data_IF_236638343138
#
_entry.id   IF_236638343138
#
_cell.length_a   1.000
_cell.length_b   1.000
_cell.length_c   1.000
_cell.angle_alpha   90.00
_cell.angle_beta   90.00
_cell.angle_gamma   90.00
#
_symmetry.space_group_name_H-M   'P 1'
#
loop_
_entity.id
_entity.type
_entity.pdbx_description
1 polymer ?
#
# COMPACT_ATOMS: atom_id res chain seq x y z
N UNK A 1 -20.36 2.05 11.18
CA UNK A 1 -20.83 0.92 10.65
C UNK A 1 -20.13 0.35 8.88
N UNK A 2 -18.91 0.57 9.25
CA UNK A 2 -18.19 0.60 7.58
C UNK A 2 -17.84 -0.71 7.15
N UNK A 3 -18.84 -1.05 6.51
CA UNK A 3 -19.18 -1.98 5.88
C UNK A 3 -17.99 -2.45 4.52
N UNK A 4 -17.23 -1.28 4.45
CA UNK A 4 -16.13 -1.48 3.62
C UNK A 4 -15.08 -2.93 3.94
N UNK A 5 -15.16 -3.42 4.86
CA UNK A 5 -13.77 -4.27 5.64
C UNK A 5 -14.26 -5.65 6.02
N UNK A 6 -15.56 -5.73 5.46
CA UNK A 6 -16.42 -7.66 5.41
C UNK A 6 -15.68 -8.41 4.58
N UNK A 7 -14.69 -8.19 3.33
CA UNK A 7 -14.08 -8.85 2.61
C UNK A 7 -12.33 -8.75 2.83
N UNK A 8 -12.14 -8.33 4.21
CA UNK A 8 -10.44 -8.37 4.40
C UNK A 8 -9.95 -9.60 4.67
N UNK A 9 -9.75 -10.37 3.67
CA UNK A 9 -8.73 -11.69 3.53
C UNK A 9 -7.10 -11.22 4.12
N UNK A 10 -6.69 -12.57 4.51
CA UNK A 10 -5.08 -12.49 5.42
C UNK A 10 -4.40 -11.67 4.09
N UNK A 11 -4.32 -12.45 2.70
CA UNK A 11 -3.74 -11.75 1.27
C UNK A 11 -3.75 -10.40 1.49
N UNK A 12 -5.02 -9.63 1.58
CA UNK A 12 -5.28 -8.25 1.37
C UNK A 12 -4.85 -7.45 2.75
N UNK A 13 -4.90 -8.26 3.26
CA UNK A 13 -4.20 -8.00 4.94
C UNK A 13 -2.97 -7.90 4.75
N UNK A 14 -2.32 -8.38 4.02
CA UNK A 14 -0.29 -8.65 3.81
C UNK A 14 -0.52 -7.71 2.72
N UNK A 15 -0.69 -7.53 1.84
CA UNK A 15 -0.61 -6.48 0.66
C UNK A 15 -0.87 -5.03 1.16
N UNK A 16 -1.87 -4.61 2.30
CA UNK A 16 -1.96 -3.67 2.78
C UNK A 16 -0.76 -3.06 3.77
N UNK A 17 -0.49 -4.22 4.53
CA UNK A 17 0.84 -3.74 5.26
C UNK A 17 2.10 -3.66 4.49
N UNK A 18 1.99 -4.15 3.27
CA UNK A 18 3.42 -3.90 2.69
C UNK A 18 3.26 -2.67 1.81
N UNK A 19 2.14 -2.14 1.60
CA UNK A 19 1.65 -0.93 0.72
C UNK A 19 1.98 0.52 1.24
N UNK A 20 1.58 -0.02 2.67
CA UNK A 20 2.13 1.37 3.96
C UNK A 20 3.62 1.18 4.04
N UNK A 21 3.81 0.27 4.39
CA UNK A 21 5.58 0.13 4.29
C UNK A 21 6.13 0.85 3.04
N UNK A 22 5.88 0.63 1.71
CA UNK A 22 6.11 1.28 0.85
C UNK A 22 5.98 2.50 0.55
N UNK A 23 4.93 3.20 0.72
CA UNK A 23 4.59 4.66 0.80
C UNK A 23 5.03 5.39 1.69
N UNK A 24 5.30 4.94 3.16
CA UNK A 24 6.04 5.56 3.95
C UNK A 24 7.80 5.63 3.42
N UNK A 25 7.78 4.83 3.46
CA UNK A 25 9.61 4.48 2.60
C UNK A 25 9.66 5.57 1.89
N UNK A 26 8.49 5.69 0.49
CA UNK A 26 8.42 6.62 -0.37
C UNK A 26 8.61 8.09 -0.15
N UNK A 27 7.55 8.33 0.84
CA UNK A 27 7.37 9.62 1.31
C UNK A 27 8.69 10.16 2.41
N UNK A 28 8.99 9.57 2.80
CA UNK A 28 10.11 9.94 3.72
C UNK A 28 11.13 10.36 2.90
N UNK A 29 12.07 9.42 1.94
CA UNK A 29 13.08 9.68 1.41
C UNK A 29 12.77 10.89 -0.42
N UNK A 30 11.64 10.79 -0.90
CA UNK A 30 11.30 11.80 -2.24
C UNK A 30 10.53 13.14 -1.88
N UNK A 31 9.86 13.13 -0.22
CA UNK A 31 8.85 14.40 -0.10
C UNK A 31 9.56 14.68 1.19
N UNK A 32 10.94 15.26 1.34
CA UNK A 32 11.78 16.14 2.66
C UNK A 32 10.77 17.08 2.87
N UNK A 33 10.83 17.75 2.59
CA UNK A 33 10.16 19.06 2.66
C UNK A 33 8.53 19.96 2.57
N UNK A 34 7.69 18.55 2.81
CA UNK A 34 6.20 18.39 2.88
C UNK A 34 6.07 18.16 4.57
N UNK A 35 5.06 18.77 4.73
CA UNK A 35 4.36 18.64 6.36
C UNK A 35 3.40 16.68 6.32
N UNK A 36 3.69 16.01 7.08
CA UNK A 36 3.74 14.43 7.66
C UNK A 36 2.78 14.77 8.44
N UNK A 37 1.34 13.94 8.51
CA UNK A 37 0.92 13.67 9.36
C UNK A 37 0.23 12.49 9.95
N UNK A 38 -0.27 12.02 11.05
CA UNK A 38 -0.50 10.89 11.13
C UNK A 38 -2.04 10.52 10.44
N UNK A 39 -1.75 9.60 9.78
CA UNK A 39 -2.82 8.86 8.63
C UNK A 39 -3.96 8.12 9.69
N UNK A 40 -4.71 8.83 9.88
CA UNK A 40 -5.81 8.42 10.33
C UNK A 40 -6.49 6.68 9.75
N UNK A 41 -6.19 5.42 10.05
CA UNK A 41 -6.66 4.50 9.29
C UNK A 41 -8.19 4.26 9.71
N UNK A 42 -9.17 4.17 9.03
CA UNK A 42 -10.17 4.76 9.71
C UNK A 42 -11.28 3.19 9.91
N UNK A 43 -10.17 2.52 10.32
CA UNK A 43 -10.89 1.09 10.75
C UNK A 43 -10.25 0.11 11.41
N UNK A 44 -10.83 -0.31 12.91
CA UNK A 44 -9.78 -0.66 13.72
C UNK A 44 -9.37 -1.96 13.49
N UNK A 45 -9.64 -3.07 12.49
CA UNK A 45 -9.53 -4.09 12.07
C UNK A 45 -8.16 -4.06 11.19
N UNK A 46 -8.26 -2.53 10.68
CA UNK A 46 -7.11 -2.48 9.92
C UNK A 46 -5.97 -2.22 11.22
N UNK A 47 -5.91 -0.91 11.83
CA UNK A 47 -5.42 -0.81 12.65
C UNK A 47 -4.24 -2.26 13.48
N UNK A 48 -5.28 -3.63 13.61
CA UNK A 48 -4.57 -4.30 14.19
C UNK A 48 -3.73 -5.21 13.15
N UNK A 49 -3.86 -4.62 12.28
CA UNK A 49 -2.97 -5.20 10.80
C UNK A 49 -1.80 -4.36 10.90
N UNK A 50 -2.28 -2.98 10.59
CA UNK A 50 -0.67 -2.12 10.60
C UNK A 50 -0.27 -2.27 12.14
N UNK A 51 0.13 -3.33 12.57
CA UNK A 51 0.73 -3.49 14.16
C UNK A 51 1.54 -2.58 14.53
N UNK A 52 0.65 -1.23 14.95
CA UNK A 52 1.71 0.05 15.82
C UNK A 52 2.70 0.82 15.46
N UNK A 53 2.57 0.79 13.86
CA UNK A 53 3.47 1.86 13.39
C UNK A 53 2.71 2.89 12.65
N UNK A 54 2.79 3.91 13.80
CA UNK A 54 1.84 4.95 12.96
C UNK A 54 3.18 5.70 11.98
N UNK A 55 2.36 5.65 10.82
CA UNK A 55 2.10 6.19 9.57
C UNK A 55 2.36 7.47 8.84
N UNK A 56 3.48 7.89 9.44
CA UNK A 56 3.34 9.54 8.91
C UNK A 56 3.01 9.70 7.71
N UNK A 57 2.34 10.52 6.87
CA UNK A 57 2.69 10.45 5.19
C UNK A 57 1.92 11.68 5.12
N UNK A 58 2.64 12.51 3.83
CA UNK A 58 2.54 13.81 3.38
C UNK A 58 0.92 13.73 2.73
N UNK A 59 -0.06 14.91 2.53
CA UNK A 59 -1.13 14.28 1.79
C UNK A 59 -1.38 13.82 0.91
N UNK A 60 0.12 13.72 -0.49
CA UNK A 60 -0.59 12.86 -1.87
C UNK A 60 0.00 11.72 -1.48
N UNK A 61 0.81 11.21 -0.31
CA UNK A 61 0.94 9.67 -0.37
C UNK A 61 0.00 9.34 0.86
N UNK A 62 -0.70 9.92 1.25
CA UNK A 62 -1.91 9.63 1.74
C UNK A 62 -2.93 9.17 1.13
N UNK A 63 -3.27 10.17 0.57
CA UNK A 63 -4.19 10.06 -0.66
C UNK A 63 -4.00 8.98 -2.20
N UNK A 64 -2.26 8.48 -2.17
CA UNK A 64 -2.29 7.24 -2.85
C UNK A 64 -2.60 5.99 -1.99
N UNK A 65 -2.08 6.26 -1.01
CA UNK A 65 -2.27 5.22 -0.12
C UNK A 65 -3.82 4.60 0.01
N UNK A 66 -4.86 5.48 -0.02
CA UNK A 66 -6.49 5.42 0.67
C UNK A 66 -7.01 4.79 -0.90
N UNK A 67 -6.06 5.36 -1.91
CA UNK A 67 -7.10 5.15 -3.24
C UNK A 67 -6.74 3.49 -3.44
N UNK A 68 -5.24 3.06 -2.79
CA UNK A 68 -5.00 1.85 -2.91
C UNK A 68 -5.40 1.24 -2.24
N UNK A 69 -5.69 1.41 -0.76
CA UNK A 69 -6.71 0.50 0.38
C UNK A 69 -8.09 0.06 -0.55
N UNK A 70 -8.79 1.24 -1.11
CA UNK A 70 -10.04 1.23 -1.54
C UNK A 70 -10.16 0.16 -2.79
N UNK A 71 -9.01 0.05 -3.89
CA UNK A 71 -8.95 -1.02 -4.54
C UNK A 71 -8.67 -2.20 -4.31
N UNK A 72 -7.64 -2.32 -3.68
CA UNK A 72 -7.89 -3.56 -2.85
C UNK A 72 -8.75 -4.28 -1.63
N UNK A 73 -9.88 -3.70 -1.45
CA UNK A 73 -11.28 -3.84 -0.30
C UNK A 73 -12.17 -4.04 -1.97
N UNK A 74 -11.98 -3.29 -3.08
CA UNK A 74 -13.35 -3.36 -3.91
C UNK A 74 -12.67 -4.74 -5.25
N UNK A 75 -11.48 -5.09 -5.01
CA UNK A 75 -11.43 -6.09 -5.73
C UNK A 75 -12.17 -7.25 -6.45
N UNK A 76 -12.65 -7.34 -7.61
CA UNK A 76 -14.01 -8.63 -7.29
C UNK A 76 -13.07 -9.88 -7.58
N UNK A 77 -11.93 -10.36 -7.74
CA UNK A 77 -10.93 -11.50 -8.09
C UNK A 77 -10.78 -11.95 -6.65
N UNK A 78 -11.03 -13.56 -6.46
CA UNK A 78 -10.60 -14.80 -5.21
C UNK A 78 -10.33 -15.82 -6.17
N UNK A 79 -8.96 -15.55 -6.01
CA UNK A 79 -7.76 -15.67 -5.25
C UNK A 79 -7.04 -14.36 -6.20
N UNK A 80 -7.25 -12.93 -5.75
CA UNK A 80 -6.79 -11.43 -6.31
C UNK A 80 -5.82 -12.39 -6.84
N UNK A 81 -4.89 -12.01 -8.61
CA UNK A 81 -3.90 -12.40 -9.41
C UNK A 81 -3.12 -10.72 -8.39
N UNK A 82 -1.84 -10.33 -9.24
CA UNK A 82 -1.21 -9.62 -9.07
C UNK A 82 -1.33 -8.25 -9.96
N UNK A 83 -1.09 -7.38 -9.69
CA UNK A 83 -1.77 -6.12 -10.01
C UNK A 83 -1.08 -5.48 -11.86
N UNK A 84 0.23 -6.37 -12.10
CA UNK A 84 0.85 -6.95 -13.21
C UNK A 84 0.03 -7.89 -14.32
N UNK A 85 -0.58 -8.60 -13.72
CA UNK A 85 -1.02 -9.38 -14.49
C UNK A 85 -2.90 -9.68 -14.58
N UNK A 86 -3.27 -8.62 -13.74
CA UNK A 86 -4.77 -8.73 -13.49
C UNK A 86 -5.28 -7.86 -15.30
N UNK A 87 -6.44 -9.27 -15.63
CA UNK A 87 -7.17 -8.66 -16.61
C UNK A 87 -7.64 -7.81 -16.62
N UNK A 88 -8.35 -6.90 -15.10
CA UNK A 88 -9.09 -5.68 -15.55
C UNK A 88 -7.87 -4.81 -14.55
N UNK A 89 -7.51 -3.94 -15.62
CA UNK A 89 -7.16 -2.70 -14.88
C UNK A 89 -7.47 -1.41 -13.68
N UNK A 90 -8.00 -1.52 -12.77
CA UNK A 90 -8.91 -0.88 -12.02
C UNK A 90 -8.23 0.31 -11.49
N UNK A 91 -7.13 0.78 -11.37
CA UNK A 91 -6.33 1.96 -11.36
C UNK A 91 -6.55 2.72 -12.32
N UNK A 92 -6.49 4.21 -12.09
CA UNK A 92 -6.29 5.25 -12.90
C UNK A 92 -4.90 5.46 -13.60
N UNK A 93 -4.43 5.68 -14.48
CA UNK A 93 -3.63 5.70 -15.14
C UNK A 93 -2.27 6.83 -14.27
N UNK A 94 -2.95 7.72 -13.88
CA UNK A 94 -1.88 8.51 -13.42
C UNK A 94 -1.54 7.90 -12.04
N UNK A 95 -2.47 7.61 -11.02
CA UNK A 95 -2.09 6.42 -9.75
C UNK A 95 -1.40 5.16 -9.97
N UNK A 96 -1.39 4.14 -10.81
CA UNK A 96 -0.83 3.03 -11.38
C UNK A 96 1.02 3.66 -12.03
N UNK A 97 0.80 4.55 -12.38
CA UNK A 97 2.36 5.10 -12.48
C UNK A 97 2.76 5.60 -11.21
N UNK A 98 2.04 6.18 -10.62
CA UNK A 98 3.00 6.75 -8.76
C UNK A 98 2.49 5.12 -8.01
N UNK A 99 2.09 4.35 -8.22
CA UNK A 99 2.16 2.74 -7.30
C UNK A 99 3.21 2.16 -7.90
N UNK A 100 3.56 1.91 -9.52
CA UNK A 100 5.03 1.13 -9.78
C UNK A 100 6.19 2.16 -9.62
N UNK A 101 6.04 3.68 -9.31
CA UNK A 101 7.95 4.27 -8.78
C UNK A 101 7.86 3.82 -7.50
N UNK A 102 6.51 4.27 -6.65
CA UNK A 102 7.00 3.53 -5.22
C UNK A 102 7.66 2.28 -4.89
N UNK A 103 6.69 1.13 -5.76
CA UNK A 103 7.28 -0.18 -5.95
C UNK A 103 8.70 -0.35 -6.23
N UNK A 104 8.99 0.65 -7.61
CA UNK A 104 10.32 0.57 -7.68
C UNK A 104 11.59 0.85 -6.91
N UNK A 105 11.36 1.93 -6.07
CA UNK A 105 11.88 3.04 -5.17
C UNK A 105 12.05 2.28 -3.90
N UNK A 106 11.00 1.98 -3.56
CA UNK A 106 10.85 1.40 -2.06
C UNK A 106 11.43 -0.13 -1.82
N UNK A 107 11.13 -1.20 -2.94
CA UNK A 107 11.57 -1.85 -3.10
C UNK A 107 13.03 -2.26 -3.08
N UNK A 108 13.55 -1.46 -4.03
CA UNK A 108 15.05 -0.80 -4.46
C UNK A 108 15.75 -0.91 -3.00
N UNK A 109 15.30 0.28 -2.44
CA UNK A 109 15.43 0.93 -1.00
C UNK A 109 15.38 -0.15 0.15
N UNK A 110 15.02 -1.16 0.42
CA UNK A 110 14.55 -2.02 1.40
C UNK A 110 15.34 -3.14 1.14
N UNK A 111 15.69 -3.51 -0.21
CA UNK A 111 16.60 -4.30 -0.47
C UNK A 111 17.76 -4.28 0.02
N UNK A 112 18.78 -2.79 -0.32
CA UNK A 112 19.45 -2.28 -0.17
C UNK A 112 20.34 -2.58 1.33
N UNK A 113 18.85 -2.26 2.36
CA UNK A 113 18.82 -2.49 3.94
C UNK A 113 18.73 -3.61 3.90
N UNK A 114 18.98 -4.48 3.08
CA UNK A 114 18.67 -6.39 4.01
C UNK A 114 17.35 -7.19 4.04
N UNK A 115 16.61 -6.59 3.95
CA UNK A 115 14.99 -6.57 3.73
C UNK A 115 14.45 -7.42 2.20
N UNK A 116 15.21 -8.65 2.34
CA UNK A 116 14.95 -9.56 1.19
C UNK A 116 13.83 -10.25 0.85
N UNK A 117 13.33 -10.72 2.52
CA UNK A 117 11.80 -11.29 2.85
C UNK A 117 10.85 -10.77 1.71
N UNK A 118 11.13 -9.18 1.66
CA UNK A 118 10.15 -8.39 0.66
C UNK A 118 9.44 -8.65 -0.71
N UNK A 119 10.84 -8.98 -1.41
CA UNK A 119 10.87 -9.43 -2.65
C UNK A 119 10.35 -10.30 -3.09
N UNK A 120 10.15 -11.48 -2.50
CA UNK A 120 9.29 -12.78 -2.50
C UNK A 120 8.46 -13.21 -2.57
N UNK A 121 7.64 -12.00 -1.91
CA UNK A 121 6.29 -11.67 -2.35
C UNK A 121 5.69 -11.02 -3.44
N UNK A 122 6.52 -9.96 -3.85
CA UNK A 122 6.09 -8.89 -4.74
C UNK A 122 6.65 -9.48 -6.52
N UNK A 123 7.57 -10.41 -6.53
CA UNK A 123 7.78 -11.15 -7.60
C UNK A 123 6.92 -12.71 -7.46
N UNK A 124 6.34 -13.02 -7.01
CA UNK A 124 5.17 -14.59 -7.41
C UNK A 124 4.31 -14.10 -7.58
#
# INVERSE_FOLDING_TARGET
MSRLFDNLDKKKATDIRILAEFIDVYCRRKHTQTSRHAVKIIDERLEETINKKEVSLCEDCERLFNHGIAKLMQCPFDPKPSCRKCPDHCYAPKYRQQIKEVMRFSGTYLVSRGRLGLLFHIFK
#
